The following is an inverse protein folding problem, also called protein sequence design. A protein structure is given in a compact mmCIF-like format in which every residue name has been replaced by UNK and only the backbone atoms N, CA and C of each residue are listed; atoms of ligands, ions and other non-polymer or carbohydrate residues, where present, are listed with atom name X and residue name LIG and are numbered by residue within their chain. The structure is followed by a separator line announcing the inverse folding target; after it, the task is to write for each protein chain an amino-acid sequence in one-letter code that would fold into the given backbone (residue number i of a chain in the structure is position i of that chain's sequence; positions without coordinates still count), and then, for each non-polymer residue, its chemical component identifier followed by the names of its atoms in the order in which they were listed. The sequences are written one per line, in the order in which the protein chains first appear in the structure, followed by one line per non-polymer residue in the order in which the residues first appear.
data_IF_028531360194
#
_entry.id   IF_028531360194
#
_cell.length_a   1.000
_cell.length_b   1.000
_cell.length_c   1.000
_cell.angle_alpha   90.00
_cell.angle_beta   90.00
_cell.angle_gamma   90.00
#
_symmetry.space_group_name_H-M   'P 1'
#
loop_
_entity.id
_entity.type
_entity.pdbx_description
1 polymer ?
#
# COMPACT_ATOMS: atom_id res chain seq x y z
N UNK A 1 -17.62 18.39 4.53
CA UNK A 1 -16.29 18.66 3.10
C UNK A 1 -16.77 18.36 1.83
N UNK A 2 -16.47 19.46 0.98
CA UNK A 2 -17.59 18.91 -0.47
C UNK A 2 -16.80 18.36 -1.33
N UNK A 3 -17.18 17.47 -2.51
CA UNK A 3 -16.72 16.62 -3.38
C UNK A 3 -15.58 17.55 -3.81
N UNK A 4 -15.55 18.52 -4.33
CA UNK A 4 -14.42 18.86 -4.96
C UNK A 4 -12.79 19.50 -3.83
N UNK A 5 -13.01 19.65 -2.97
CA UNK A 5 -11.79 19.77 -1.75
C UNK A 5 -11.32 18.47 -2.15
N UNK A 6 -11.88 17.49 -1.83
CA UNK A 6 -11.69 16.07 -2.24
C UNK A 6 -10.79 15.10 -2.97
N UNK A 7 -11.32 16.12 -4.54
CA UNK A 7 -10.66 16.00 -5.82
C UNK A 7 -9.26 16.96 -5.55
N UNK A 8 -9.63 17.98 -5.27
CA UNK A 8 -8.44 18.89 -5.14
C UNK A 8 -7.11 18.57 -4.66
N UNK A 9 -7.19 17.96 -3.44
CA UNK A 9 -6.22 17.20 -2.66
C UNK A 9 -5.92 16.05 -3.11
N UNK A 10 -6.39 15.56 -3.99
CA UNK A 10 -6.23 14.14 -4.51
C UNK A 10 -5.24 14.70 -6.02
N UNK A 11 -5.81 15.69 -6.56
CA UNK A 11 -4.76 16.38 -7.63
C UNK A 11 -3.38 16.99 -7.05
N UNK A 12 -3.79 17.71 -5.87
CA UNK A 12 -2.28 18.67 -5.45
C UNK A 12 -1.23 17.49 -4.64
N UNK A 13 -1.76 16.09 -4.26
CA UNK A 13 -1.18 15.09 -3.54
C UNK A 13 0.13 14.83 -4.83
N UNK A 14 1.16 14.21 -4.18
CA UNK A 14 2.38 14.17 -4.43
C UNK A 14 2.77 14.09 -6.32
N UNK A 15 3.09 15.10 -6.74
CA UNK A 15 3.37 14.73 -7.89
C UNK A 15 4.73 14.53 -8.64
N UNK A 16 5.22 13.23 -7.38
CA UNK A 16 6.24 11.95 -7.14
C UNK A 16 5.69 10.46 -7.41
N UNK A 17 6.81 9.91 -7.66
CA UNK A 17 6.17 8.30 -7.61
C UNK A 17 5.54 7.70 -6.20
N UNK A 18 4.59 7.16 -7.02
CA UNK A 18 3.44 6.80 -5.68
C UNK A 18 4.09 5.46 -5.41
N UNK A 19 4.50 5.43 -3.98
CA UNK A 19 4.59 4.22 -3.08
C UNK A 19 3.43 2.85 -2.87
N UNK A 20 3.32 1.93 -3.10
CA UNK A 20 2.38 1.37 -2.94
C UNK A 20 3.40 -0.04 -2.16
N UNK A 21 2.84 -0.01 -0.79
CA UNK A 21 2.92 -1.45 0.15
C UNK A 21 2.54 -2.46 0.09
N UNK A 22 2.88 -3.52 -0.61
CA UNK A 22 1.40 -4.74 -0.39
C UNK A 22 2.44 -5.62 0.21
N UNK A 23 1.81 -6.67 1.00
CA UNK A 23 1.95 -8.00 1.71
C UNK A 23 1.09 -9.41 0.63
N UNK A 24 1.98 -9.84 -0.10
CA UNK A 24 1.41 -11.00 -0.07
C UNK A 24 1.64 -12.61 -0.06
N UNK A 25 1.36 -13.35 -0.53
CA UNK A 25 1.73 -15.04 0.28
C UNK A 25 3.01 -14.94 -0.26
N UNK A 26 3.90 -15.86 0.38
CA UNK A 26 5.14 -16.37 0.13
C UNK A 26 5.60 -17.11 -1.02
N UNK A 27 4.56 -18.36 -0.89
CA UNK A 27 4.62 -19.19 -1.76
C UNK A 27 4.30 -18.72 -2.96
N UNK A 28 3.19 -17.99 -3.23
CA UNK A 28 3.36 -17.08 -5.05
C UNK A 28 4.55 -17.14 -5.40
N UNK A 29 4.40 -16.90 -6.90
CA UNK A 29 5.89 -16.23 -7.82
C UNK A 29 5.84 -15.04 -8.32
N UNK A 30 7.29 -14.89 -7.91
CA UNK A 30 7.02 -13.42 -7.82
C UNK A 30 6.24 -12.14 -9.10
N UNK A 31 6.31 -12.92 -10.13
CA UNK A 31 5.23 -12.03 -11.06
C UNK A 31 3.62 -12.14 -10.91
N UNK A 32 3.36 -13.44 -9.79
CA UNK A 32 2.08 -13.44 -9.79
C UNK A 32 1.56 -12.65 -8.62
N UNK A 33 2.53 -11.94 -7.34
CA UNK A 33 2.20 -11.27 -6.50
C UNK A 33 2.58 -9.84 -7.06
N UNK A 34 3.38 -8.99 -8.25
CA UNK A 34 3.45 -7.89 -8.49
C UNK A 34 2.25 -8.01 -9.13
N UNK A 35 1.64 -8.51 -10.28
CA UNK A 35 0.20 -8.67 -10.66
C UNK A 35 -0.63 -8.01 -9.82
N UNK A 36 -1.24 -9.10 -8.87
CA UNK A 36 -1.77 -9.28 -8.01
C UNK A 36 -1.91 -7.77 -7.38
N UNK A 37 -0.81 -7.08 -6.69
CA UNK A 37 -0.43 -6.38 -6.14
C UNK A 37 -1.14 -4.75 -7.19
N UNK A 38 -0.57 -4.66 -8.37
CA UNK A 38 -0.72 -3.79 -9.42
C UNK A 38 -2.42 -3.87 -9.42
N UNK A 39 -2.89 -5.12 -9.82
CA UNK A 39 -4.72 -4.98 -9.71
C UNK A 39 -5.15 -4.36 -8.92
N UNK A 40 -4.89 -4.44 -7.49
CA UNK A 40 -5.74 -4.22 -6.14
C UNK A 40 -5.29 -2.52 -6.18
N UNK A 41 -3.95 -2.15 -6.63
CA UNK A 41 -3.95 -0.79 -6.65
C UNK A 41 -4.68 0.06 -7.62
N UNK A 42 -4.99 -0.68 -8.79
CA UNK A 42 -5.40 -0.11 -9.82
C UNK A 42 -7.07 0.04 -9.19
N UNK A 43 -7.48 -1.15 -8.58
CA UNK A 43 -8.86 -1.08 -8.07
C UNK A 43 -9.05 -0.11 -7.17
N UNK A 44 -7.61 0.45 -6.23
CA UNK A 44 -7.94 1.47 -5.26
C UNK A 44 -7.92 3.09 -5.92
N UNK A 45 -7.95 2.86 -7.58
CA UNK A 45 -7.52 3.95 -8.14
C UNK A 45 -6.28 4.93 -8.13
N UNK A 46 -5.34 4.33 -7.98
CA UNK A 46 -4.08 3.97 -8.15
C UNK A 46 -3.37 4.73 -9.24
N UNK A 47 -3.56 5.82 -10.04
CA UNK A 47 -2.86 5.85 -11.15
C UNK A 47 -1.81 6.67 -11.39
N UNK A 48 -0.38 6.60 -12.38
CA UNK A 48 0.34 7.30 -12.40
C UNK A 48 1.75 6.42 -12.48
N UNK A 49 2.71 6.67 -12.91
CA UNK A 49 4.04 6.38 -12.25
C UNK A 49 4.58 5.92 -10.52
N UNK A 50 4.19 4.38 -10.46
CA UNK A 50 4.01 3.68 -8.98
C UNK A 50 5.02 2.85 -9.00
N UNK A 51 5.97 3.27 -8.02
CA UNK A 51 7.09 2.15 -7.20
C UNK A 51 6.18 1.30 -6.21
N UNK A 52 6.45 0.21 -6.71
CA UNK A 52 6.01 -1.04 -5.73
C UNK A 52 6.84 -1.70 -5.08
N UNK A 53 6.83 -1.81 -3.86
CA UNK A 53 7.41 -2.41 -2.57
C UNK A 53 6.70 -3.89 -2.11
N UNK A 54 7.08 -5.13 -3.22
CA UNK A 54 6.04 -5.79 -2.53
C UNK A 54 6.96 -6.64 -1.18
N UNK A 55 5.95 -7.00 -0.25
CA UNK A 55 6.79 -7.85 0.75
C UNK A 55 6.39 -9.11 1.12
N UNK A 56 6.80 -10.28 0.50
CA UNK A 56 6.58 -11.51 0.84
C UNK A 56 6.49 -11.70 2.56
N UNK A 57 5.65 -12.61 2.94
CA UNK A 57 5.95 -12.82 4.75
C UNK A 57 4.90 -14.17 4.84
N UNK A 58 5.91 -14.45 5.49
CA UNK A 58 5.81 -16.25 5.99
C UNK A 58 5.26 -15.87 6.67
N UNK A 59 3.59 -15.81 7.19
CA UNK A 59 2.81 -15.83 7.77
C UNK A 59 1.31 -16.43 7.22
N UNK A 60 1.52 -17.76 8.32
CA UNK A 60 0.21 -18.68 7.77
C UNK A 60 -1.37 -17.97 7.73
N UNK A 61 -1.15 -16.44 7.89
CA UNK A 61 -2.15 -16.43 8.06
C UNK A 61 -2.55 -15.32 6.36
N UNK A 62 -1.60 -15.00 5.64
CA UNK A 62 -2.09 -14.61 4.55
C UNK A 62 -1.89 -15.39 3.45
N UNK A 63 -3.22 -15.36 2.95
CA UNK A 63 -3.75 -16.53 1.65
C UNK A 63 -3.99 -15.32 0.34
N UNK A 64 -3.76 -14.29 0.65
CA UNK A 64 -3.99 -13.29 -0.40
C UNK A 64 -3.47 -12.10 -0.43
N UNK A 65 -3.31 -11.32 -1.34
CA UNK A 65 -2.16 -9.93 -1.53
C UNK A 65 -3.16 -9.42 -1.18
N UNK A 66 -2.47 -8.42 0.07
CA UNK A 66 -3.57 -7.11 0.59
C UNK A 66 -2.27 -5.49 0.33
N UNK A 67 -2.95 -4.64 0.31
CA UNK A 67 -2.48 -3.15 0.02
C UNK A 67 -2.60 -2.79 1.76
N UNK A 68 -1.12 -2.86 2.16
CA UNK A 68 -1.26 -2.27 3.63
C UNK A 68 -0.91 -0.47 3.37
N UNK A 69 -0.26 -0.17 2.28
CA UNK A 69 0.19 1.47 1.97
C UNK A 69 0.14 1.93 0.48
N UNK A 70 -0.59 3.00 0.45
CA UNK A 70 -0.49 3.97 -1.06
C UNK A 70 -0.11 5.42 -0.28
N UNK A 71 0.56 5.72 -0.61
CA UNK A 71 1.28 7.65 -0.69
C UNK A 71 2.51 7.30 -0.74
N UNK A 72 3.52 8.14 -0.76
CA UNK A 72 4.59 9.02 -0.38
C UNK A 72 5.76 8.21 0.46
N UNK A 73 6.67 7.35 0.14
CA UNK A 73 7.17 6.48 1.16
C UNK A 73 8.08 7.31 2.13
N UNK A 74 8.27 8.86 2.22
CA UNK A 74 8.74 9.33 3.32
C UNK A 74 7.16 9.73 3.86
N UNK A 75 6.28 9.56 4.15
CA UNK A 75 4.72 9.69 4.94
C UNK A 75 4.79 8.52 5.78
N UNK A 76 4.78 7.31 4.98
CA UNK A 76 5.14 6.22 5.51
C UNK A 76 6.23 5.74 6.82
N UNK A 77 7.65 6.10 6.10
CA UNK A 77 8.54 6.06 7.18
C UNK A 77 8.37 7.01 8.60
N UNK A 78 7.92 8.40 7.65
CA UNK A 78 7.47 9.17 9.55
C UNK A 78 6.27 8.84 10.36
N UNK A 79 5.82 7.80 9.85
CA UNK A 79 3.85 7.49 10.40
C UNK A 79 4.71 6.28 11.23
N UNK A 80 5.40 5.29 10.11
CA UNK A 80 6.16 4.39 10.98
C UNK A 80 7.08 4.91 12.39
N UNK A 81 7.72 6.09 12.31
CA UNK A 81 8.96 6.33 13.40
C UNK A 81 7.51 6.90 14.27
N UNK A 82 6.69 7.73 14.14
CA UNK A 82 5.85 8.43 14.52
C UNK A 82 4.84 7.73 15.77
N UNK A 83 4.63 6.75 15.25
CA UNK A 83 3.61 5.69 15.79
C UNK A 83 4.25 4.27 16.29
N UNK A 84 5.47 4.09 16.22
CA UNK A 84 6.29 2.91 16.37
C UNK A 84 5.19 1.76 16.49
N UNK A 85 4.32 1.55 15.93
CA UNK A 85 3.63 0.08 15.27
C UNK A 85 3.60 -0.58 14.13
N UNK A 86 3.68 -1.50 14.25
CA UNK A 86 3.67 -2.89 13.47
C UNK A 86 2.07 -2.85 12.50
N UNK A 87 2.35 -2.07 11.25
CA UNK A 87 0.97 -2.43 10.28
C UNK A 87 0.64 -3.70 10.81
N UNK A 88 -0.48 -4.26 11.14
CA UNK A 88 -1.22 -5.59 10.72
C UNK A 88 -0.88 -6.43 12.67
N UNK A 89 -0.76 -5.70 13.53
CA UNK A 89 -1.12 -5.95 15.14
C UNK A 89 -2.53 -6.30 15.53
N UNK A 90 -3.56 -6.81 15.15
CA UNK A 90 -4.93 -6.39 15.79
C UNK A 90 -4.64 -7.09 17.17
N UNK A 91 -5.83 -6.10 17.89
CA UNK A 91 -5.63 -6.15 19.14
C UNK A 91 -6.43 -7.29 19.49
N UNK A 92 -6.20 -8.10 20.18
CA UNK A 92 -6.16 -9.17 20.96
C UNK A 92 -6.96 -8.89 21.78
N UNK A 93 -8.46 -9.45 21.74
CA UNK A 93 -9.41 -8.20 22.48
C UNK A 93 -10.03 -9.64 23.17
#
# INVERSE_FOLDING_TARGET
MSRLAQRIERLEGPRGKVTVLGVAPAHWQPERRDAELERLAREQGVTGDVEFVAIAQQWPAITEAEIGHVGDIRDLFEHVAKHGRRIGERRAA
#
